data_IF_855323441992
#
_entry.id   IF_855323441992
#
_cell.length_a   1.000
_cell.length_b   1.000
_cell.length_c   1.000
_cell.angle_alpha   90.00
_cell.angle_beta   90.00
_cell.angle_gamma   90.00
#
_symmetry.space_group_name_H-M   'P 1'
#
loop_
_entity.id
_entity.type
_entity.pdbx_description
1 polymer ?
#
# COMPACT_ATOMS: atom_id res chain seq x y z
N UNK A 1 1.75 3.22 -15.28
CA UNK A 1 1.34 3.79 -13.56
C UNK A 1 2.03 3.68 -12.68
N UNK A 2 2.83 5.14 -11.83
CA UNK A 2 4.00 4.68 -10.85
C UNK A 2 3.17 5.34 -9.76
N UNK A 3 3.98 4.91 -8.68
CA UNK A 3 3.65 5.48 -7.13
C UNK A 3 5.31 6.36 -6.84
N UNK A 4 5.58 6.96 -7.21
CA UNK A 4 6.25 8.03 -7.07
C UNK A 4 6.65 8.84 -5.19
N UNK A 5 5.15 9.16 -4.96
CA UNK A 5 5.34 9.90 -3.70
C UNK A 5 3.55 9.57 -3.21
N UNK A 6 3.41 8.30 -2.95
CA UNK A 6 2.23 8.28 -1.88
C UNK A 6 2.35 8.55 -0.39
N UNK A 7 1.37 8.73 -0.36
CA UNK A 7 0.99 9.33 1.14
C UNK A 7 0.08 7.59 1.83
N UNK A 8 0.29 7.15 2.86
CA UNK A 8 -0.34 6.08 3.62
C UNK A 8 -1.23 6.90 4.94
N UNK A 9 -1.72 6.66 4.83
CA UNK A 9 -3.07 6.90 6.17
C UNK A 9 -2.90 5.74 6.98
N UNK A 10 -2.26 5.50 8.29
CA UNK A 10 -1.85 4.67 8.79
C UNK A 10 -2.85 4.06 10.43
N UNK A 11 -3.41 5.57 10.50
CA UNK A 11 -4.76 5.47 11.60
C UNK A 11 -5.56 6.67 11.45
N UNK A 12 -6.48 6.28 12.44
CA UNK A 12 -8.14 7.36 12.34
C UNK A 12 -8.07 7.70 13.77
N UNK A 13 -7.03 7.95 14.40
CA UNK A 13 -7.07 8.37 16.25
C UNK A 13 -6.66 9.64 15.86
N UNK A 14 -7.74 10.80 15.41
CA UNK A 14 -7.51 12.13 15.41
C UNK A 14 -7.41 13.27 16.62
N UNK A 15 -8.17 12.29 17.92
CA UNK A 15 -8.94 13.37 19.11
C UNK A 15 -10.50 14.01 18.87
N UNK A 16 -10.84 13.35 17.61
CA UNK A 16 -12.40 13.78 17.07
C UNK A 16 -13.44 13.23 17.21
N UNK A 17 -14.40 13.45 17.51
CA UNK A 17 -15.72 12.91 17.57
C UNK A 17 -15.66 11.59 16.28
N UNK A 18 -16.57 10.73 16.61
CA UNK A 18 -16.71 9.80 15.44
C UNK A 18 -17.36 10.52 14.53
N UNK A 19 -18.46 11.48 14.63
CA UNK A 19 -18.95 12.15 13.22
C UNK A 19 -17.86 12.84 12.49
N UNK A 20 -16.87 13.48 12.94
CA UNK A 20 -15.77 13.92 12.56
C UNK A 20 -14.25 13.44 12.24
N UNK A 21 -14.52 11.86 12.44
CA UNK A 21 -13.37 11.10 12.21
C UNK A 21 -13.37 11.06 10.70
N UNK A 22 -14.62 10.48 9.44
CA UNK A 22 -14.15 10.67 8.21
C UNK A 22 -14.00 11.67 7.70
N UNK A 23 -14.33 13.06 8.18
CA UNK A 23 -14.32 14.65 7.39
C UNK A 23 -12.50 14.14 7.75
N UNK A 24 -12.01 14.31 8.77
CA UNK A 24 -10.59 14.37 8.86
C UNK A 24 -9.72 13.32 7.87
N UNK A 25 -10.23 12.21 7.84
CA UNK A 25 -9.64 11.32 6.52
C UNK A 25 -9.75 11.92 4.84
N UNK A 26 -10.71 12.79 4.90
CA UNK A 26 -11.28 13.26 3.59
C UNK A 26 -9.73 14.49 3.63
N UNK A 27 -10.20 15.05 4.44
CA UNK A 27 -9.22 16.36 4.81
C UNK A 27 -7.65 16.22 4.62
N UNK A 28 -7.33 14.96 4.88
CA UNK A 28 -5.73 14.45 4.46
C UNK A 28 -5.48 14.04 2.92
N UNK A 29 -6.16 13.56 2.57
CA UNK A 29 -6.47 13.06 1.19
C UNK A 29 -6.90 14.08 0.31
N UNK A 30 -7.40 15.18 0.43
CA UNK A 30 -7.24 17.03 -0.10
C UNK A 30 -6.03 17.14 -0.37
N UNK A 31 -5.65 17.42 1.29
CA UNK A 31 -4.29 17.79 1.17
C UNK A 31 -3.22 17.48 0.29
N UNK A 32 -3.42 15.97 0.73
CA UNK A 32 -2.47 14.96 -0.02
C UNK A 32 -2.30 15.53 -2.00
N UNK A 33 -3.43 15.30 -1.87
CA UNK A 33 -3.80 15.96 -3.62
C UNK A 33 -3.24 16.72 -4.23
N UNK A 34 -3.47 18.32 -2.76
CA UNK A 34 -3.42 19.75 -3.33
C UNK A 34 -1.62 19.49 -3.38
N UNK A 35 -0.83 18.65 -2.55
CA UNK A 35 0.32 18.77 -2.31
C UNK A 35 1.16 18.14 -3.39
N UNK A 36 0.19 17.55 -3.98
CA UNK A 36 1.21 16.56 -5.29
C UNK A 36 1.35 15.39 -4.86
N UNK A 37 1.01 14.68 -3.96
CA UNK A 37 1.23 13.14 -4.00
C UNK A 37 0.21 12.77 -4.73
N UNK A 38 0.88 11.44 -5.31
CA UNK A 38 -0.26 10.85 -6.75
C UNK A 38 -0.28 9.49 -5.87
N UNK A 39 -0.51 9.47 -4.85
CA UNK A 39 -1.07 7.86 -4.15
C UNK A 39 -1.81 8.46 -2.92
N UNK A 40 -2.80 8.16 -2.23
CA UNK A 40 -3.00 8.14 -1.11
C UNK A 40 -3.43 6.50 -0.86
N UNK A 41 -3.16 5.79 0.36
CA UNK A 41 -2.94 4.08 0.62
C UNK A 41 -3.55 4.41 2.13
N UNK A 42 -4.23 3.61 2.41
CA UNK A 42 -5.02 3.02 3.74
C UNK A 42 -4.70 1.26 3.56
N UNK A 43 -4.62 1.45 5.28
CA UNK A 43 -4.15 -0.39 5.59
C UNK A 43 -5.27 -0.99 5.38
N UNK A 44 -5.40 -1.98 5.37
CA UNK A 44 -6.66 -3.22 5.14
C UNK A 44 -6.65 -3.59 6.39
N UNK A 45 -6.43 -3.34 7.99
CA UNK A 45 -6.65 -3.88 8.96
C UNK A 45 -7.59 -3.26 9.21
N UNK A 46 -8.28 -4.25 10.78
CA UNK A 46 -9.99 -4.18 11.14
C UNK A 46 -10.11 -3.59 12.82
N UNK A 47 -8.28 -3.65 12.94
CA UNK A 47 -7.71 -3.41 14.59
C UNK A 47 -6.50 -2.24 14.12
N UNK A 48 -6.32 -1.20 15.36
CA UNK A 48 -5.09 -0.79 14.96
C UNK A 48 -3.65 -1.77 15.35
N UNK A 49 -2.69 -1.56 14.73
CA UNK A 49 -1.34 -2.15 14.63
C UNK A 49 -0.48 -1.78 16.24
N UNK A 50 -0.08 -2.73 16.63
CA UNK A 50 1.29 -2.79 17.51
C UNK A 50 1.95 -1.56 17.47
N UNK A 51 2.36 -0.31 17.93
CA UNK A 51 3.23 0.78 17.84
C UNK A 51 2.67 1.60 17.27
N UNK A 52 1.12 1.98 16.40
CA UNK A 52 0.77 2.75 16.28
C UNK A 52 -0.26 3.27 16.89
N UNK A 53 -1.17 2.42 17.96
CA UNK A 53 -2.02 2.78 18.69
C UNK A 53 -2.47 0.96 19.08
N UNK A 54 -3.60 1.49 20.41
CA UNK A 54 -4.19 0.04 20.85
C UNK A 54 -4.82 -0.59 20.04
N UNK A 55 -5.41 -1.97 19.95
CA UNK A 55 -6.03 -2.24 19.36
C UNK A 55 -8.02 -1.79 19.02
N UNK A 56 -8.34 -1.59 20.10
CA UNK A 56 -9.63 -0.86 20.09
C UNK A 56 -9.75 0.86 19.59
N UNK A 57 -8.49 1.43 19.24
CA UNK A 57 -8.53 2.99 18.51
C UNK A 57 -9.25 2.53 16.99
N UNK A 58 -10.19 3.35 16.69
CA UNK A 58 -10.77 3.62 15.55
C UNK A 58 -9.98 2.88 14.18
N UNK A 59 -10.54 1.78 13.38
CA UNK A 59 -10.09 1.65 12.06
C UNK A 59 -11.48 1.85 10.89
N UNK A 60 -11.33 1.93 10.07
CA UNK A 60 -11.93 1.99 8.71
C UNK A 60 -11.90 0.84 8.07
N UNK A 61 -12.94 0.15 7.56
CA UNK A 61 -12.26 -0.59 6.51
C UNK A 61 -12.42 -0.07 5.33
N UNK A 62 -11.31 -0.57 4.53
CA UNK A 62 -10.70 -0.22 3.46
C UNK A 62 -11.29 0.20 2.88
N UNK A 63 -11.81 -0.51 1.54
CA UNK A 63 -12.12 -0.11 0.53
C UNK A 63 -13.66 0.82 0.40
N UNK A 64 -14.15 0.78 1.91
CA UNK A 64 -15.28 1.07 2.37
C UNK A 64 -14.86 3.07 2.45
N UNK A 65 -13.88 3.06 3.04
CA UNK A 65 -13.20 4.44 3.12
C UNK A 65 -12.40 4.93 1.82
N UNK A 66 -11.79 3.74 0.74
CA UNK A 66 -11.47 4.61 -0.72
C UNK A 66 -12.32 4.86 -1.38
N UNK A 67 -13.57 3.95 -1.31
CA UNK A 67 -14.58 4.16 -2.38
C UNK A 67 -15.56 6.02 -1.76
N UNK A 68 -15.46 6.06 -0.59
CA UNK A 68 -15.77 7.76 0.01
C UNK A 68 -14.65 8.58 -0.77
N UNK A 69 -13.66 8.59 -0.66
CA UNK A 69 -12.37 8.99 -1.11
C UNK A 69 -12.57 9.19 -2.18
N UNK A 70 -12.69 8.27 -3.07
CA UNK A 70 -13.15 8.08 -4.78
C UNK A 70 -13.71 9.55 -4.94
N UNK A 71 -14.48 9.94 -4.10
CA UNK A 71 -15.71 10.91 -4.29
C UNK A 71 -15.32 11.86 -3.45
N UNK A 72 -14.27 11.85 -2.84
CA UNK A 72 -13.53 13.12 -2.49
C UNK A 72 -12.56 14.01 -3.32
N UNK A 73 -12.01 12.98 -4.12
CA UNK A 73 -10.68 13.68 -4.75
C UNK A 73 -11.00 13.69 -6.42
N UNK A 74 -10.02 14.08 -7.30
CA UNK A 74 -10.12 14.00 -8.45
C UNK A 74 -8.98 13.47 -9.39
N UNK A 75 -7.99 13.35 -9.04
CA UNK A 75 -6.99 13.05 -9.80
C UNK A 75 -5.61 11.99 -8.79
N UNK A 76 -5.57 12.41 -7.70
CA UNK A 76 -5.21 11.28 -6.05
C UNK A 76 -5.60 9.54 -6.80
N UNK A 77 -4.40 8.94 -7.17
CA UNK A 77 -4.64 7.32 -6.72
C UNK A 77 -4.89 6.88 -5.28
N UNK A 78 -5.79 5.54 -5.51
CA UNK A 78 -6.67 5.17 -4.23
C UNK A 78 -5.89 3.66 -4.30
N UNK A 79 -5.41 3.34 -3.13
CA UNK A 79 -5.05 1.74 -2.80
C UNK A 79 -5.07 2.01 -1.50
N UNK A 80 -4.80 0.08 -1.53
CA UNK A 80 -4.25 -0.49 0.56
C UNK A 80 -2.75 -0.19 0.44
N UNK A 81 -2.24 -0.71 1.42
CA UNK A 81 -1.19 -1.21 1.63
C UNK A 81 -0.90 -1.76 3.02
N UNK A 82 -1.02 -3.14 2.83
CA UNK A 82 -1.65 -3.64 1.80
C UNK A 82 -3.04 -4.24 1.36
N UNK A 83 -3.90 -5.14 0.86
CA UNK A 83 -5.02 -6.04 1.22
C UNK A 83 -4.09 -7.47 1.82
N UNK A 84 -4.77 -7.84 3.01
CA UNK A 84 -4.47 -9.06 3.42
C UNK A 84 -5.32 -10.05 2.53
N UNK A 85 -4.63 -10.60 1.56
CA UNK A 85 -5.42 -12.01 0.62
C UNK A 85 -5.76 -13.06 1.52
N UNK A 86 -5.81 -12.85 3.06
CA UNK A 86 -6.64 -14.00 3.61
C UNK A 86 -8.34 -13.47 3.82
N UNK A 87 -8.56 -12.03 3.96
CA UNK A 87 -9.40 -11.74 3.91
C UNK A 87 -10.71 -11.68 3.62
N UNK A 88 -10.35 -12.18 1.72
CA UNK A 88 -11.41 -11.60 0.88
C UNK A 88 -11.62 -12.63 0.04
N UNK A 89 -12.43 -13.60 -0.94
CA UNK A 89 -12.36 -14.72 -1.42
C UNK A 89 -11.78 -13.62 -2.85
N UNK A 90 -11.08 -14.30 -3.40
CA UNK A 90 -10.41 -13.59 -5.16
C UNK A 90 -11.23 -12.86 -5.69
N UNK A 91 -12.30 -13.78 -6.36
CA UNK A 91 -13.15 -12.94 -7.07
C UNK A 91 -13.91 -11.67 -6.70
N UNK A 92 -14.20 -11.83 -5.42
CA UNK A 92 -14.81 -10.83 -4.74
C UNK A 92 -13.81 -9.66 -4.50
N UNK A 93 -12.43 -9.84 -4.42
CA UNK A 93 -11.55 -8.99 -3.96
C UNK A 93 -11.31 -8.13 -5.35
N UNK A 94 -11.33 -9.01 -6.47
CA UNK A 94 -11.07 -8.63 -8.10
C UNK A 94 -12.21 -7.40 -8.53
N UNK A 95 -13.70 -7.70 -8.05
CA UNK A 95 -15.12 -7.03 -8.21
C UNK A 95 -15.06 -5.92 -7.37
N UNK A 96 -14.64 -6.20 -5.68
CA UNK A 96 -14.39 -4.64 -5.06
C UNK A 96 -13.10 -3.77 -5.84
N UNK A 97 -12.22 -3.93 -5.95
CA UNK A 97 -11.29 -3.39 -6.93
C UNK A 97 -11.68 -3.05 -8.13
N UNK A 98 -12.26 -3.97 -9.00
CA UNK A 98 -12.90 -2.91 -10.04
C UNK A 98 -14.07 -1.64 -10.03
N UNK A 99 -14.91 -1.82 -8.79
CA UNK A 99 -15.87 -0.98 -8.76
C UNK A 99 -15.15 0.04 -8.31
N UNK A 100 -13.95 -0.03 -7.29
CA UNK A 100 -13.23 1.35 -6.79
C UNK A 100 -12.72 1.85 -7.67
N UNK A 101 -12.43 1.13 -8.68
CA UNK A 101 -11.38 1.70 -10.18
C UNK A 101 -12.99 2.31 -11.41
N UNK A 102 -14.21 2.32 -11.25
CA UNK A 102 -15.18 2.26 -11.77
C UNK A 102 -15.65 4.32 -11.42
N UNK A 103 -15.54 4.15 -10.07
CA UNK A 103 -16.05 5.17 -8.66
C UNK A 103 -15.22 6.17 -8.82
N UNK A 104 -13.89 5.30 -8.90
CA UNK A 104 -12.98 6.40 -9.20
C UNK A 104 -12.43 7.42 -10.29
N UNK A 105 -13.04 6.39 -11.73
CA UNK A 105 -12.82 7.07 -12.69
C UNK A 105 -11.17 6.99 -13.31
N UNK A 106 -10.86 5.61 -12.84
CA UNK A 106 -9.68 4.76 -13.18
C UNK A 106 -8.55 5.08 -12.90
N UNK A 107 -8.61 5.27 -11.16
CA UNK A 107 -7.70 5.65 -10.36
C UNK A 107 -7.54 4.72 -8.91
N UNK A 108 -8.11 3.60 -9.52
CA UNK A 108 -7.72 2.51 -7.74
C UNK A 108 -6.01 1.78 -8.56
N UNK A 109 -5.39 1.23 -7.81
CA UNK A 109 -4.69 0.06 -7.56
C UNK A 109 -4.90 -0.98 -6.48
N UNK A 110 -4.81 -2.22 -7.04
CA UNK A 110 -4.59 -3.34 -6.28
C UNK A 110 -3.37 -3.18 -5.28
N UNK A 111 -3.12 -2.65 -4.30
CA UNK A 111 -2.01 -3.87 -3.12
C UNK A 111 -2.63 -4.87 -2.63
N UNK A 112 -1.96 -5.76 -2.62
CA UNK A 112 -2.03 -6.82 -2.31
C UNK A 112 -0.84 -7.54 -1.64
N UNK A 113 -1.20 -8.47 -0.27
CA UNK A 113 0.21 -9.58 0.49
C UNK A 113 -0.48 -10.34 0.81
N UNK A 114 0.29 -11.47 1.33
CA UNK A 114 -0.14 -12.24 1.88
C UNK A 114 -0.95 -12.75 3.59
N UNK A 115 -1.20 -11.50 3.98
CA UNK A 115 -1.46 -11.51 5.10
C UNK A 115 -0.44 -11.76 6.54
N UNK A 116 -0.75 -10.75 7.90
CA UNK A 116 0.42 -11.54 8.67
C UNK A 116 0.24 -11.06 10.16
N UNK A 117 -1.50 -10.40 10.32
CA UNK A 117 -1.81 -10.41 11.38
C UNK A 117 -2.65 -11.71 12.08
N UNK A 118 -2.31 -12.28 12.91
CA UNK A 118 -3.18 -13.52 13.58
C UNK A 118 -4.06 -12.80 14.70
N UNK A 119 -4.45 -11.93 15.36
CA UNK A 119 -4.86 -11.24 16.73
C UNK A 119 -6.18 -11.01 15.72
N UNK A 120 -6.37 -9.94 14.42
CA UNK A 120 -8.13 -10.39 13.47
C UNK A 120 -7.95 -11.32 13.46
N UNK A 121 -7.41 -12.36 12.67
CA UNK A 121 -8.21 -13.59 12.51
C UNK A 121 -8.75 -14.29 13.00
N UNK A 122 -7.56 -14.69 14.44
CA UNK A 122 -7.97 -15.65 15.31
C UNK A 122 -9.37 -14.96 16.21
N UNK A 123 -10.03 -13.50 16.49
CA UNK A 123 -10.72 -12.68 16.70
C UNK A 123 -12.68 -12.40 15.61
N UNK A 124 -11.95 -11.87 14.52
CA UNK A 124 -12.97 -11.97 13.79
C UNK A 124 -13.48 -13.54 12.95
N UNK A 125 -12.45 -14.60 13.30
CA UNK A 125 -13.27 -15.68 12.70
C UNK A 125 -12.60 -15.69 10.82
N UNK A 126 -11.90 -14.92 10.66
CA UNK A 126 -10.62 -15.71 9.68
C UNK A 126 -9.72 -16.30 9.60
N UNK A 127 -9.98 -17.33 8.90
CA UNK A 127 -8.97 -18.42 9.03
C UNK A 127 -7.37 -18.06 9.01
N UNK A 128 -6.40 -18.57 10.05
CA UNK A 128 -5.07 -17.82 9.59
C UNK A 128 -4.13 -19.22 9.29
N UNK A 129 -3.81 -19.48 8.29
CA UNK A 129 -3.33 -20.68 8.03
C UNK A 129 -1.34 -20.33 8.13
N UNK A 130 -0.14 -21.59 8.05
CA UNK A 130 0.89 -21.07 8.24
C UNK A 130 0.92 -20.10 7.11
N UNK A 131 2.73 -19.63 7.64
CA UNK A 131 2.87 -18.80 6.34
C UNK A 131 3.52 -19.23 5.29
N UNK A 132 3.44 -20.22 4.90
CA UNK A 132 3.56 -21.24 3.66
C UNK A 132 2.04 -21.39 2.97
N UNK A 133 1.06 -21.80 3.50
CA UNK A 133 0.06 -21.71 2.58
C UNK A 133 -0.77 -20.39 2.29
N UNK A 134 -0.59 -19.31 3.22
CA UNK A 134 -0.72 -18.25 3.05
C UNK A 134 -0.39 -17.69 1.73
N UNK A 135 1.32 -17.76 1.49
CA UNK A 135 1.32 -17.53 -0.18
C UNK A 135 1.16 -18.57 -0.78
N UNK A 136 0.83 -19.80 -1.33
CA UNK A 136 0.59 -20.58 -1.85
C UNK A 136 -1.39 -20.24 -2.28
N UNK A 137 -1.90 -19.20 -1.10
CA UNK A 137 -2.93 -18.85 -0.85
C UNK A 137 -2.74 -17.50 -1.78
N UNK A 138 -2.15 -16.63 -1.89
CA UNK A 138 -2.06 -15.34 -2.59
C UNK A 138 -1.60 -15.99 -4.27
N UNK A 139 -0.87 -16.89 -4.24
CA UNK A 139 -0.18 -17.34 -5.53
C UNK A 139 -1.55 -17.63 -6.49
N UNK A 140 -2.21 -18.45 -5.79
CA UNK A 140 -3.77 -18.70 -6.22
C UNK A 140 -4.26 -17.62 -6.71
N UNK A 141 -5.06 -16.90 -5.43
CA UNK A 141 -5.40 -15.64 -5.83
C UNK A 141 -5.04 -14.47 -6.97
N UNK A 142 -3.56 -14.62 -7.32
CA UNK A 142 -3.37 -13.78 -8.07
C UNK A 142 -3.76 -14.38 -9.69
N UNK A 143 -3.55 -15.82 -9.58
CA UNK A 143 -3.86 -16.45 -10.85
C UNK A 143 -5.10 -16.02 -11.52
N UNK A 144 -5.80 -15.78 -10.44
CA UNK A 144 -7.32 -15.62 -10.60
C UNK A 144 -7.83 -14.19 -10.70
N UNK A 145 -6.84 -13.00 -9.69
CA UNK A 145 -7.28 -11.74 -10.38
C UNK A 145 -6.92 -10.86 -11.09
N UNK A 146 -5.66 -11.26 -11.38
CA UNK A 146 -4.75 -11.09 -13.11
C UNK A 146 -5.77 -11.14 -14.07
N UNK A 147 -6.29 -11.78 -14.31
CA UNK A 147 -6.88 -12.40 -15.56
C UNK A 147 -8.06 -12.00 -15.50
N UNK A 148 -8.70 -11.72 -14.22
CA UNK A 148 -10.17 -11.14 -14.09
C UNK A 148 -10.23 -9.05 -14.17
N UNK A 149 -9.19 -8.64 -13.90
CA UNK A 149 -8.19 -6.99 -13.98
C UNK A 149 -8.58 -6.78 -15.34
N UNK A 150 -7.91 -7.91 -16.33
CA UNK A 150 -7.49 -7.74 -17.57
C UNK A 150 -8.57 -8.23 -18.09
N UNK A 151 -10.29 -8.41 -17.80
CA UNK A 151 -11.24 -8.80 -18.75
C UNK A 151 -11.52 -10.29 -18.97
N UNK A 152 -10.50 -10.61 -18.54
CA UNK A 152 -10.47 -12.51 -19.25
C UNK A 152 -11.64 -12.84 -18.20
N UNK A 153 -11.81 -14.23 -18.89
CA UNK A 153 -12.75 -15.07 -17.59
C UNK A 153 -12.48 -16.32 -17.30
N UNK A 154 -11.32 -16.19 -15.91
CA UNK A 154 -10.64 -17.44 -15.43
C UNK A 154 -11.71 -18.86 -15.28
N UNK A 155 -11.32 -20.00 -15.44
CA UNK A 155 -11.71 -20.96 -14.79
C UNK A 155 -10.43 -21.66 -14.34
N UNK A 156 -10.38 -21.76 -13.48
CA UNK A 156 -9.39 -22.01 -12.28
C UNK A 156 -10.13 -23.16 -11.22
N UNK A 157 -8.75 -24.40 -10.81
CA UNK A 157 -9.08 -25.57 -9.98
C UNK A 157 -7.32 -25.65 -9.26
N UNK A 158 -7.79 -24.80 -8.35
CA UNK A 158 -6.17 -24.78 -7.10
C UNK A 158 -6.62 -25.71 -6.20
N UNK A 159 -5.74 -25.31 -5.47
CA UNK A 159 -6.14 -26.35 -4.09
C UNK A 159 -6.57 -25.47 -2.76
N UNK A 160 -6.54 -23.92 -2.85
CA UNK A 160 -7.52 -23.31 -2.28
C UNK A 160 -8.31 -22.75 -2.59
N UNK A 161 -8.54 -21.97 -3.86
CA UNK A 161 -9.49 -21.45 -4.89
C UNK A 161 -10.35 -22.13 -6.57
N UNK A 162 -11.56 -21.79 -6.53
CA UNK A 162 -12.22 -22.44 -7.86
C UNK A 162 -13.01 -21.03 -8.23
N UNK A 163 -12.31 -21.36 -9.69
CA UNK A 163 -14.00 -20.48 -10.46
C UNK A 163 -14.08 -21.33 -11.61
N UNK A 164 -15.25 -20.93 -12.04
CA UNK A 164 -15.59 -21.36 -13.69
C UNK A 164 -15.92 -19.99 -14.48
N UNK A 165 -15.14 -19.94 -15.49
CA UNK A 165 -15.54 -18.70 -16.28
C UNK A 165 -15.86 -17.04 -15.84
N UNK A 166 -15.40 -17.14 -14.72
CA UNK A 166 -15.42 -15.98 -14.00
C UNK A 166 -15.95 -13.99 -14.36
N UNK A 167 -16.44 -13.58 -13.91
CA UNK A 167 -17.08 -12.62 -14.86
C UNK A 167 -16.74 -11.15 -14.26
N UNK A 168 -15.75 -10.32 -14.45
CA UNK A 168 -15.62 -9.25 -13.72
C UNK A 168 -16.12 -7.75 -14.54
N UNK A 169 -17.39 -7.73 -15.42
CA UNK A 169 -17.86 -6.05 -15.64
C UNK A 169 -18.63 -5.53 -14.55
N UNK A 170 -19.32 -4.05 -14.27
CA UNK A 170 -18.49 -3.34 -15.89
C UNK A 170 -16.53 -3.18 -15.11
N UNK A 171 -15.83 -2.96 -16.26
CA UNK A 171 -14.65 -2.58 -16.15
C UNK A 171 -14.42 -0.61 -16.55
N UNK A 172 -13.14 0.10 -15.68
CA UNK A 172 -13.30 1.49 -16.12
C UNK A 172 -12.38 1.10 -17.37
N UNK A 173 -10.85 0.61 -17.00
CA UNK A 173 -9.93 0.64 -18.17
C UNK A 173 -9.63 -1.25 -18.17
N UNK A 174 -8.89 -1.49 -19.53
CA UNK A 174 -8.64 -2.37 -19.49
C UNK A 174 -7.32 -2.72 -18.56
N UNK A 175 -6.68 -2.38 -18.10
CA UNK A 175 -5.91 -3.06 -16.87
C UNK A 175 -5.90 -1.81 -15.13
N UNK A 176 -5.98 -2.98 -13.62
CA UNK A 176 -6.30 -1.93 -13.09
C UNK A 176 -4.70 -2.50 -12.49
N UNK A 177 -3.65 -1.26 -12.19
CA UNK A 177 -1.98 -2.07 -11.64
C UNK A 177 -2.28 -2.69 -10.79
N UNK A 178 -1.25 -3.62 -10.00
CA UNK A 178 -1.25 -4.66 -9.07
C UNK A 178 -0.23 -3.70 -8.45
N UNK A 179 -0.09 -3.56 -6.88
CA UNK A 179 1.20 -3.67 -6.58
C UNK A 179 1.36 -4.80 -4.94
N UNK A 180 2.53 -5.53 -5.23
CA UNK A 180 2.67 -6.86 -4.17
C UNK A 180 3.47 -5.78 -3.02
N UNK A 181 2.92 -5.71 -1.69
CA UNK A 181 3.54 -5.19 -0.46
C UNK A 181 4.54 -6.51 -0.15
N UNK A 182 5.92 -6.12 0.34
CA UNK A 182 6.43 -6.85 1.57
C UNK A 182 8.36 -7.03 1.31
N UNK A 183 8.99 -7.45 1.77
CA UNK A 183 10.44 -7.57 1.73
C UNK A 183 11.02 -8.69 1.42
N UNK A 184 10.39 -10.20 1.34
CA UNK A 184 10.40 -11.28 1.26
C UNK A 184 10.82 -12.24 -0.20
N UNK A 185 12.03 -12.14 -0.17
CA UNK A 185 12.96 -12.62 -0.76
C UNK A 185 12.87 -13.53 -2.02
N UNK A 186 12.28 -14.95 -1.23
CA UNK A 186 12.43 -15.81 -1.78
C UNK A 186 10.87 -16.36 -2.35
N UNK A 187 9.92 -15.21 -1.37
CA UNK A 187 8.04 -15.36 -1.93
C UNK A 187 7.44 -14.24 -2.54
N UNK A 188 7.61 -12.93 -1.85
CA UNK A 188 7.31 -11.88 -2.16
C UNK A 188 7.66 -11.63 -3.37
N UNK A 189 8.80 -11.89 -3.67
CA UNK A 189 9.80 -11.05 -4.91
C UNK A 189 9.61 -11.90 -6.37
N UNK A 190 9.63 -13.33 -5.67
CA UNK A 190 9.06 -14.05 -6.95
C UNK A 190 7.45 -13.83 -7.57
N UNK A 191 6.57 -13.58 -6.44
CA UNK A 191 5.86 -13.69 -6.98
C UNK A 191 5.17 -11.93 -7.81
N UNK A 192 5.37 -10.56 -7.02
CA UNK A 192 6.12 -9.41 -7.68
C UNK A 192 6.45 -9.98 -9.24
N UNK A 193 7.75 -10.33 -9.49
CA UNK A 193 8.39 -10.41 -10.35
C UNK A 193 7.70 -10.91 -11.58
N UNK A 194 6.48 -11.98 -10.95
CA UNK A 194 5.72 -12.57 -12.06
C UNK A 194 4.30 -12.23 -12.46
N UNK A 195 3.96 -11.28 -11.70
CA UNK A 195 2.22 -10.46 -11.17
C UNK A 195 2.65 -9.25 -11.13
N UNK A 196 3.24 -8.67 -10.42
CA UNK A 196 2.95 -6.80 -10.52
C UNK A 196 3.45 -6.11 -11.48
N UNK A 197 2.84 -5.07 -10.96
CA UNK A 197 3.51 -3.73 -11.96
C UNK A 197 4.70 -2.67 -10.93
N UNK A 198 4.18 -3.06 -9.88
CA UNK A 198 4.63 -2.34 -8.63
C UNK A 198 5.03 -3.54 -7.48
N UNK A 199 6.38 -3.38 -6.86
CA UNK A 199 6.74 -3.54 -5.38
C UNK A 199 6.97 -2.73 -4.17
N UNK A 200 5.85 -2.70 -3.33
CA UNK A 200 6.24 -1.68 -2.11
C UNK A 200 7.18 -2.35 -1.28
N UNK A 201 8.82 -2.08 -1.00
CA UNK A 201 9.62 -2.81 -0.56
C UNK A 201 8.82 -2.03 1.67
N UNK A 202 8.76 -3.44 2.19
CA UNK A 202 8.75 -2.72 3.68
C UNK A 202 10.00 -3.32 4.43
N UNK A 203 11.13 -2.83 4.32
CA UNK A 203 12.58 -3.15 4.78
C UNK A 203 13.42 -1.54 5.23
N UNK A 204 14.13 -2.16 6.10
CA UNK A 204 15.42 -1.22 6.25
C UNK A 204 15.48 -0.56 5.43
N UNK A 205 16.44 0.76 5.72
CA UNK A 205 16.47 1.50 4.68
C UNK A 205 17.74 1.13 3.97
N UNK A 206 18.48 0.93 4.75
CA UNK A 206 19.88 0.18 4.51
C UNK A 206 20.35 -1.31 3.69
N UNK A 207 19.39 -2.08 4.17
CA UNK A 207 19.14 -3.55 3.14
C UNK A 207 18.52 -2.96 1.50
N UNK A 208 18.01 -1.65 1.04
CA UNK A 208 17.57 -1.60 0.08
C UNK A 208 18.25 -1.88 -1.47
N UNK A 209 19.47 -1.43 -1.27
CA UNK A 209 20.07 -1.75 -2.23
C UNK A 209 20.35 -3.54 -2.50
N UNK A 210 20.60 -4.51 -1.64
CA UNK A 210 20.48 -5.47 -1.50
C UNK A 210 19.36 -6.21 -2.11
N UNK A 211 18.07 -5.79 -1.68
CA UNK A 211 16.78 -6.20 -2.13
C UNK A 211 16.59 -5.69 -3.17
N UNK A 212 16.73 -4.62 -4.18
CA UNK A 212 16.95 -4.41 -5.24
C UNK A 212 17.78 -5.38 -6.07
N UNK A 213 18.73 -5.75 -5.90
CA UNK A 213 19.65 -6.57 -6.46
C UNK A 213 19.27 -8.03 -6.17
N UNK A 214 18.24 -8.59 -5.29
CA UNK A 214 17.30 -10.07 -5.55
C UNK A 214 16.46 -9.77 -6.36
N UNK A 215 15.72 -8.63 -6.12
CA UNK A 215 14.54 -8.39 -6.75
C UNK A 215 15.45 -8.73 -8.42
N UNK A 216 16.27 -7.70 -9.09
CA UNK A 216 16.32 -8.07 -10.24
C UNK A 216 16.79 -9.50 -10.71
N UNK A 217 17.14 -10.41 -9.89
CA UNK A 217 17.60 -11.35 -10.55
C UNK A 217 16.27 -12.45 -10.22
N UNK A 218 15.36 -12.18 -9.69
CA UNK A 218 14.02 -12.87 -9.49
C UNK A 218 13.05 -12.51 -10.92
N UNK A 219 13.61 -11.16 -11.11
CA UNK A 219 12.83 -11.08 -12.50
C UNK A 219 14.04 -11.77 -13.57
N UNK A 220 14.83 -11.95 -13.29
CA UNK A 220 16.09 -12.70 -14.78
C UNK A 220 15.52 -14.03 -14.65
N UNK A 221 15.34 -14.95 -13.66
CA UNK A 221 14.91 -15.97 -13.25
C UNK A 221 13.65 -16.63 -14.44
N UNK A 222 12.70 -15.24 -14.54
CA UNK A 222 12.10 -15.43 -15.50
C UNK A 222 11.72 -14.69 -16.97
N UNK A 223 12.66 -14.40 -17.46
CA UNK A 223 12.99 -13.84 -18.36
C UNK A 223 12.56 -12.10 -18.64
N UNK A 224 12.26 -11.30 -17.20
CA UNK A 224 11.25 -10.41 -17.81
C UNK A 224 12.50 -9.29 -17.01
N UNK A 225 12.53 -8.27 -18.01
CA UNK A 225 13.17 -6.79 -17.91
C UNK A 225 12.64 -6.49 -16.07
N UNK A 226 13.26 -6.25 -15.43
CA UNK A 226 13.58 -5.50 -14.23
C UNK A 226 13.26 -4.25 -14.04
N UNK A 227 13.08 -3.35 -15.54
CA UNK A 227 12.75 -2.02 -15.42
C UNK A 227 11.47 -2.17 -15.71
N UNK A 228 10.70 -2.90 -15.80
CA UNK A 228 9.15 -3.06 -16.36
C UNK A 228 8.95 -3.56 -14.56
N UNK A 229 9.12 -3.58 -13.65
CA UNK A 229 8.87 -3.89 -12.09
C UNK A 229 9.14 -2.69 -11.50
N UNK A 230 8.47 -1.43 -11.18
CA UNK A 230 8.39 -0.46 -10.50
C UNK A 230 8.43 -0.50 -9.09
N UNK A 231 9.05 0.20 -8.04
CA UNK A 231 9.37 0.13 -6.86
C UNK A 231 9.23 1.30 -6.25
N UNK A 232 8.81 1.21 -4.53
CA UNK A 232 8.72 2.21 -3.97
C UNK A 232 8.92 1.48 -2.31
N UNK A 233 9.33 2.56 -1.67
CA UNK A 233 9.92 1.87 -0.14
C UNK A 233 8.53 2.65 0.81
N UNK A 234 8.48 1.80 1.81
CA UNK A 234 7.51 2.43 2.80
C UNK A 234 8.16 3.26 3.89
N UNK A 235 8.05 4.63 4.37
CA UNK A 235 8.77 5.12 5.21
C UNK A 235 7.99 5.65 6.50
N UNK A 236 8.46 5.62 7.60
CA UNK A 236 7.70 6.52 8.41
C UNK A 236 8.73 7.98 8.85
N UNK A 237 7.78 8.91 8.69
CA UNK A 237 8.67 10.51 8.59
C UNK A 237 8.17 11.21 9.90
N UNK A 238 9.10 11.87 10.53
CA UNK A 238 8.82 12.65 11.95
C UNK A 238 9.19 14.12 11.30
N UNK A 239 8.37 15.17 11.59
CA UNK A 239 8.80 16.26 10.84
C UNK A 239 9.05 16.90 12.26
N UNK A 240 10.22 17.60 12.72
CA UNK A 240 10.62 18.37 13.39
C UNK A 240 9.34 19.71 14.09
N UNK A 241 9.11 20.19 15.10
CA UNK A 241 8.45 21.39 15.28
C UNK A 241 7.02 20.73 15.31
N UNK A 242 6.66 20.07 15.17
CA UNK A 242 5.29 19.16 15.37
C UNK A 242 5.39 18.04 16.84
N UNK A 243 4.74 18.09 17.65
CA UNK A 243 4.75 16.93 18.96
C UNK A 243 4.73 15.75 18.24
N UNK A 244 5.72 14.78 18.46
CA UNK A 244 6.14 13.62 18.20
C UNK A 244 6.42 12.80 19.13
N UNK A 245 5.76 11.49 19.43
CA UNK A 245 6.78 10.51 20.02
C UNK A 245 8.48 10.15 20.46
N UNK A 246 8.86 10.30 21.30
CA UNK A 246 10.26 10.26 21.26
C UNK A 246 10.76 8.87 21.04
N UNK A 247 10.21 7.77 21.11
CA UNK A 247 10.46 6.14 20.81
C UNK A 247 9.99 5.87 19.50
N UNK A 248 9.93 6.82 18.68
CA UNK A 248 9.28 5.91 16.89
C UNK A 248 10.54 5.07 16.39
N UNK A 249 11.68 5.61 16.79
CA UNK A 249 13.06 5.12 15.81
C UNK A 249 12.95 3.83 16.00
N UNK A 250 12.80 3.27 17.68
CA UNK A 250 13.20 1.93 17.98
C UNK A 250 11.79 0.72 17.60
N UNK A 251 10.45 1.78 17.52
CA UNK A 251 9.41 0.96 16.94
C UNK A 251 9.14 0.68 15.33
N UNK A 252 9.76 1.49 14.61
CA UNK A 252 9.66 1.33 13.64
C UNK A 252 11.38 0.75 12.79
N UNK A 253 12.29 0.20 13.24
CA UNK A 253 13.24 0.00 12.98
C UNK A 253 13.70 0.95 11.69
N UNK A 254 14.94 0.73 10.99
CA UNK A 254 15.35 1.54 9.86
C UNK A 254 14.55 2.03 8.88
N UNK A 255 13.41 2.15 9.11
CA UNK A 255 12.06 2.82 7.98
C UNK A 255 12.15 4.18 8.43
N UNK A 256 12.13 4.91 10.21
CA UNK A 256 11.76 6.19 10.59
C UNK A 256 12.91 6.89 10.04
N UNK A 257 12.70 8.15 9.45
CA UNK A 257 13.42 9.21 9.33
C UNK A 257 12.56 10.71 9.77
N UNK A 258 13.78 11.56 10.76
CA UNK A 258 13.21 12.16 11.30
C UNK A 258 14.40 13.56 11.51
N UNK A 259 13.52 14.85 11.66
CA UNK A 259 14.14 15.91 11.45
C UNK A 259 13.14 17.12 10.47
N UNK A 260 14.19 18.36 10.48
CA UNK A 260 13.67 19.14 9.67
C UNK A 260 12.82 18.81 7.80
N UNK A 261 11.96 19.22 7.67
CA UNK A 261 11.65 18.83 6.12
C UNK A 261 12.67 18.29 5.27
N UNK A 262 13.53 19.58 5.30
CA UNK A 262 14.68 19.19 4.38
C UNK A 262 16.01 18.37 4.30
N UNK A 263 16.33 17.85 6.05
CA UNK A 263 16.53 16.63 6.28
C UNK A 263 16.39 15.49 5.77
N UNK A 264 14.72 15.26 6.17
CA UNK A 264 13.96 14.06 5.48
C UNK A 264 14.62 13.81 4.45
N UNK A 265 14.19 14.62 3.60
CA UNK A 265 14.39 15.12 2.15
C UNK A 265 15.19 14.72 1.56
N UNK A 266 16.42 15.55 2.02
CA UNK A 266 17.98 14.89 1.62
C UNK A 266 18.09 13.32 1.94
N UNK A 267 17.93 13.05 2.87
CA UNK A 267 18.13 11.65 3.48
C UNK A 267 17.01 10.44 2.60
N UNK A 268 16.01 10.92 2.37
CA UNK A 268 15.18 10.09 1.31
C UNK A 268 16.00 10.54 0.10
N UNK A 269 15.96 11.22 -0.79
CA UNK A 269 16.42 11.52 -2.05
C UNK A 269 17.99 10.41 -1.99
N UNK A 270 19.07 10.35 -0.99
CA UNK A 270 20.58 10.04 -0.78
C UNK A 270 20.36 8.45 -0.89
N UNK A 271 19.59 8.03 0.10
CA UNK A 271 19.49 6.98 0.69
C UNK A 271 18.43 5.52 0.11
N UNK A 272 17.57 6.53 -0.71
CA UNK A 272 16.45 5.69 -1.11
C UNK A 272 15.87 5.75 -2.53
N UNK A 273 16.20 7.08 -3.21
CA UNK A 273 15.88 7.20 -4.44
C UNK A 273 17.35 7.34 -5.03
N UNK A 274 18.47 7.50 -4.66
CA UNK A 274 19.50 7.67 -5.17
C UNK A 274 20.41 6.15 -5.38
N UNK A 275 19.96 5.06 -4.88
CA UNK A 275 19.98 3.70 -4.22
C UNK A 275 19.57 3.06 -5.74
N UNK A 276 18.60 3.60 -6.03
CA UNK A 276 17.45 3.28 -7.40
C UNK A 276 16.27 2.09 -7.00
N UNK A 277 15.31 2.73 -6.11
CA UNK A 277 13.87 2.98 -5.58
C UNK A 277 13.63 4.33 -6.53
N UNK A 278 12.41 3.84 -7.23
CA UNK A 278 11.62 4.44 -8.32
C UNK A 278 10.45 5.36 -7.28
N UNK A 279 10.23 5.38 -6.31
CA UNK A 279 9.16 6.54 -5.47
C UNK A 279 9.36 6.05 -3.84
N UNK A 280 8.57 6.55 -2.60
CA UNK A 280 8.48 6.52 -2.04
C UNK A 280 7.13 6.96 -0.97
N UNK A 281 6.52 6.00 -0.43
CA UNK A 281 4.81 5.91 0.50
C UNK A 281 5.54 6.06 1.82
N UNK A 282 5.43 7.97 2.10
CA UNK A 282 5.17 8.09 3.55
C UNK A 282 4.32 7.74 4.57
N UNK A 283 4.77 7.73 5.58
CA UNK A 283 3.39 7.63 6.59
C UNK A 283 3.96 9.20 7.55
N UNK A 284 2.55 9.83 7.92
CA UNK A 284 3.18 10.32 9.22
C UNK A 284 2.18 10.29 10.69
N UNK A 285 2.29 8.87 11.58
CA UNK A 285 1.38 8.48 12.29
C UNK A 285 1.67 9.49 13.83
N UNK A 286 2.75 10.39 13.79
CA UNK A 286 2.86 10.84 15.26
C UNK A 286 2.23 11.97 15.13
N UNK A 287 2.14 12.92 13.82
CA UNK A 287 1.59 13.90 13.61
C UNK A 287 -0.11 13.99 13.91
N UNK A 288 -0.57 12.34 13.89
CA UNK A 288 -1.78 12.31 13.80
C UNK A 288 -2.81 12.71 12.52
N UNK A 289 -3.80 13.87 12.71
CA UNK A 289 -4.03 15.00 11.57
C UNK A 289 -3.73 16.16 11.96
N UNK A 290 -2.30 16.48 11.74
CA UNK A 290 -2.38 18.12 11.56
C UNK A 290 -1.60 18.83 10.73
N UNK A 291 -3.02 19.60 10.25
CA UNK A 291 -3.15 20.42 8.53
C UNK A 291 -1.85 21.10 8.32
N UNK A 292 -1.65 21.32 6.65
CA UNK A 292 -0.16 21.49 6.71
C UNK A 292 0.77 20.78 6.78
N UNK A 293 1.55 20.16 7.84
CA UNK A 293 2.04 18.29 7.60
C UNK A 293 2.52 17.93 6.33
N UNK A 294 1.17 17.79 5.95
CA UNK A 294 1.40 16.92 4.27
C UNK A 294 2.00 18.07 3.20
N UNK A 295 1.41 19.08 3.53
CA UNK A 295 1.99 20.22 2.15
C UNK A 295 3.34 20.28 2.40
N UNK A 296 3.93 20.53 3.61
CA UNK A 296 5.11 20.80 3.85
C UNK A 296 6.02 19.88 3.24
N UNK A 297 5.97 18.38 3.53
CA UNK A 297 6.33 17.41 3.44
C UNK A 297 6.45 17.24 1.58
N UNK A 298 4.73 17.00 1.53
CA UNK A 298 4.86 16.92 -0.22
C UNK A 298 5.62 18.04 -1.05
N UNK A 299 5.54 19.37 -0.63
CA UNK A 299 6.21 20.75 -1.17
C UNK A 299 7.94 20.48 -1.53
N UNK A 300 8.39 19.55 -0.36
CA UNK A 300 9.70 19.47 0.01
C UNK A 300 10.51 17.90 -0.87
N UNK A 301 9.11 16.48 -1.01
CA UNK A 301 9.41 15.35 -1.60
C UNK A 301 9.31 15.61 -3.69
N UNK A 302 7.96 16.00 -3.46
CA UNK A 302 7.41 16.26 -5.27
C UNK A 302 8.99 16.61 -6.41
N UNK A 303 9.65 17.35 -6.01
CA UNK A 303 10.79 17.51 -6.64
C UNK A 303 11.75 16.91 -6.89
N UNK A 304 11.94 15.81 -6.12
CA UNK A 304 12.78 14.82 -6.15
C UNK A 304 12.21 13.47 -6.71
N UNK A 305 11.01 13.42 -6.97
CA UNK A 305 10.38 12.26 -7.41
C UNK A 305 9.99 12.33 -8.65
N UNK A 306 9.70 13.21 -9.84
CA UNK A 306 10.34 13.50 -11.11
C UNK A 306 8.64 13.63 -11.45
N UNK A 307 8.03 14.88 -11.31
CA UNK A 307 6.52 15.27 -11.45
C UNK A 307 6.52 15.13 -12.85
#
# INVERSE_FOLDING_TARGET
MTIRLGLQIPNFSYGTSVPELFPAVKAQAEEAEAAGFDTVLVMDHFYQLPGLGEPDEPMLEAYTALAALATATERIQLSTLVTGNTYRNPTLLAKTVTTLDVVSAGRAILGIGAGWFELEHRQLGFEFDTFTERFEKLEEALQIIVPMLHGERPTFAGKWYRTESAINEPRYRDHVPIMLGGSGEKKTFRLAARYADHLNLIADIAELPAKLNVLRQRCAEIDRDPETLETSCLLTVVVDGYDAPKDIDEARGGRALSGTVDQVADEIKRRVLDVGIDGVIINLPTHRYTPGVITEVGDALRPLVGA
#
